data_IF_140276374440
#
_entry.id   IF_140276374440
#
_cell.length_a   1.000
_cell.length_b   1.000
_cell.length_c   1.000
_cell.angle_alpha   90.00
_cell.angle_beta   90.00
_cell.angle_gamma   90.00
#
_symmetry.space_group_name_H-M   'P 1'
#
loop_
_entity.id
_entity.type
_entity.pdbx_description
1 polymer ?
#
# COMPACT_ATOMS: atom_id res chain seq x y z
N UNK A 1 -0.18 -2.59 43.07
CA UNK A 1 0.42 -3.08 41.37
C UNK A 1 0.12 -1.82 40.47
N UNK A 2 1.17 -1.11 40.39
CA UNK A 2 1.15 0.07 39.22
C UNK A 2 0.64 -0.11 38.00
N UNK A 3 -0.48 0.90 37.46
CA UNK A 3 -0.68 1.08 36.10
C UNK A 3 0.52 1.00 35.51
N UNK A 4 1.24 -0.03 35.03
CA UNK A 4 1.90 -0.55 33.56
C UNK A 4 1.05 0.28 32.59
N UNK A 5 2.01 1.13 32.06
CA UNK A 5 1.72 2.08 31.30
C UNK A 5 1.60 1.28 29.80
N UNK A 6 0.62 0.51 29.52
CA UNK A 6 0.74 0.10 28.11
C UNK A 6 0.12 0.67 27.06
N UNK A 7 1.68 1.05 26.86
CA UNK A 7 2.35 1.53 25.14
C UNK A 7 1.39 1.20 24.24
N UNK A 8 1.01 2.02 23.53
CA UNK A 8 0.03 2.05 22.61
C UNK A 8 0.40 0.99 21.53
N UNK A 9 -0.33 -0.02 21.04
CA UNK A 9 0.55 -0.99 19.83
C UNK A 9 0.76 0.39 18.37
N UNK A 10 1.96 0.29 17.80
CA UNK A 10 2.11 1.28 16.24
C UNK A 10 0.70 0.46 15.90
N UNK A 11 0.26 2.43 15.47
CA UNK A 11 -0.96 2.10 14.71
C UNK A 11 -2.19 2.24 15.49
N UNK A 12 -2.40 1.75 16.71
CA UNK A 12 -3.51 2.08 17.26
C UNK A 12 -3.80 3.48 17.50
N UNK A 13 -3.19 4.20 17.41
CA UNK A 13 -4.01 5.71 17.77
C UNK A 13 -4.15 6.27 16.67
N UNK A 14 -3.70 5.31 15.27
CA UNK A 14 -4.63 6.01 14.00
C UNK A 14 -6.63 5.51 13.72
N UNK A 15 -6.41 4.87 14.68
CA UNK A 15 -8.42 4.62 14.61
C UNK A 15 -9.11 5.20 15.68
N UNK A 16 -8.04 6.15 16.54
CA UNK A 16 -8.82 6.59 17.81
C UNK A 16 -8.78 8.00 17.22
N UNK A 17 -8.66 8.42 15.63
CA UNK A 17 -8.83 9.76 15.39
C UNK A 17 -10.15 9.82 14.51
N UNK A 18 -11.11 10.48 14.53
CA UNK A 18 -12.02 10.72 13.68
C UNK A 18 -11.74 10.96 12.22
N UNK A 19 -12.54 9.86 11.55
CA UNK A 19 -11.65 9.70 9.51
C UNK A 19 -12.53 11.10 9.01
N UNK A 20 -11.15 11.78 8.49
CA UNK A 20 -10.97 12.84 7.86
C UNK A 20 -11.37 12.38 6.48
N UNK A 21 -12.99 12.45 5.67
CA UNK A 21 -13.56 11.96 4.62
C UNK A 21 -12.45 12.94 3.28
N UNK A 22 -11.78 11.94 2.51
CA UNK A 22 -11.47 12.42 1.37
C UNK A 22 -12.09 11.93 0.47
N UNK A 23 -12.95 13.53 0.03
CA UNK A 23 -14.12 13.17 -0.56
C UNK A 23 -14.28 13.42 -2.46
N UNK A 24 -12.99 13.56 -2.35
CA UNK A 24 -13.01 14.09 -4.28
C UNK A 24 -11.66 13.13 -4.78
N UNK A 25 -11.04 12.98 -5.78
CA UNK A 25 -10.00 12.56 -6.62
C UNK A 25 -8.92 13.47 -5.96
N UNK A 26 -9.03 14.58 -6.30
CA UNK A 26 -8.50 15.90 -6.33
C UNK A 26 -7.55 15.92 -4.81
N UNK A 27 -8.35 16.09 -4.00
CA UNK A 27 -8.40 15.63 -2.14
C UNK A 27 -7.26 14.05 -1.95
N UNK A 28 -7.57 13.38 -2.39
CA UNK A 28 -6.82 11.47 -2.52
C UNK A 28 -5.33 12.19 -3.22
N UNK A 29 -5.93 12.68 -4.08
CA UNK A 29 -4.33 12.97 -5.07
C UNK A 29 -3.04 13.97 -3.88
N UNK A 30 -4.15 14.77 -3.74
CA UNK A 30 -2.95 15.70 -2.49
C UNK A 30 -2.41 15.06 -1.46
N UNK A 31 -2.75 14.20 -0.79
CA UNK A 31 -2.53 13.12 0.14
C UNK A 31 -1.51 12.16 -0.36
N UNK A 32 -1.84 11.74 -2.16
CA UNK A 32 -0.87 10.72 -2.31
C UNK A 32 0.33 11.46 -2.65
N UNK A 33 0.63 12.95 -2.88
CA UNK A 33 1.33 13.73 -3.42
C UNK A 33 2.26 13.53 -2.14
N UNK A 34 1.98 13.87 -0.97
CA UNK A 34 2.94 14.16 0.13
C UNK A 34 3.43 12.79 0.47
N UNK A 35 2.94 11.73 0.45
CA UNK A 35 3.05 10.32 0.93
C UNK A 35 4.58 10.09 -0.40
N UNK A 36 5.77 9.19 0.49
CA UNK A 36 6.60 8.62 -0.28
C UNK A 36 6.59 7.07 -0.71
N UNK A 37 5.50 6.52 -0.49
CA UNK A 37 4.94 5.09 -0.86
C UNK A 37 3.82 4.72 -0.43
N UNK A 38 2.93 4.94 -1.49
CA UNK A 38 1.52 4.21 -1.37
C UNK A 38 1.54 2.87 -1.44
N UNK A 39 0.70 2.25 -0.81
CA UNK A 39 0.43 0.51 -0.34
C UNK A 39 -0.95 0.32 -0.60
N UNK A 40 -1.36 -0.23 -1.50
CA UNK A 40 -2.85 -0.75 -1.98
C UNK A 40 -3.36 -1.76 -2.39
N UNK A 41 -4.74 -2.05 -2.26
CA UNK A 41 -5.28 -3.32 -3.33
C UNK A 41 -5.68 -2.16 -4.63
N UNK A 42 -6.65 -3.17 -5.71
CA UNK A 42 -6.95 -3.22 -6.94
C UNK A 42 -8.17 -2.14 -6.20
N UNK A 43 -7.83 -0.83 -6.37
CA UNK A 43 -8.75 0.32 -5.88
C UNK A 43 -8.66 1.49 -7.17
N UNK A 44 -8.91 2.26 -7.10
CA UNK A 44 -9.00 4.16 -7.56
C UNK A 44 -8.06 4.76 -7.15
N UNK A 45 -7.56 4.28 -6.24
CA UNK A 45 -6.30 4.78 -5.40
C UNK A 45 -4.72 4.14 -5.99
N UNK A 46 -5.12 2.87 -6.94
CA UNK A 46 -3.53 2.49 -7.20
C UNK A 46 -4.08 3.22 -8.91
N UNK A 47 -4.61 3.13 -9.44
CA UNK A 47 -4.78 3.94 -10.92
C UNK A 47 -4.43 5.45 -10.60
N UNK A 48 -4.63 5.90 -9.81
CA UNK A 48 -4.78 7.54 -9.50
C UNK A 48 -2.86 7.48 -8.45
N UNK A 49 -2.66 6.70 -7.67
CA UNK A 49 -0.92 6.81 -7.54
C UNK A 49 -0.41 6.34 -8.91
N UNK A 50 -0.74 5.58 -9.44
CA UNK A 50 0.20 4.90 -10.91
C UNK A 50 0.46 6.16 -11.75
N UNK A 51 -1.30 7.27 -12.49
CA UNK A 51 -1.35 8.36 -13.32
C UNK A 51 -0.71 9.39 -12.54
N UNK A 52 -0.27 9.47 -11.18
CA UNK A 52 0.47 10.85 -10.63
C UNK A 52 2.03 10.57 -10.69
N UNK A 53 2.60 8.81 -11.49
CA UNK A 53 3.80 8.87 -11.27
C UNK A 53 4.82 8.43 -10.17
N UNK A 54 3.59 8.40 -8.93
CA UNK A 54 3.71 8.08 -7.56
C UNK A 54 4.71 6.48 -7.18
N UNK A 55 5.63 6.09 -6.65
CA UNK A 55 5.53 4.82 -6.24
C UNK A 55 4.73 4.46 -5.22
N UNK A 56 3.92 3.07 -5.65
CA UNK A 56 3.21 2.67 -5.09
C UNK A 56 3.34 0.91 -4.96
N UNK A 57 2.93 0.27 -4.52
CA UNK A 57 2.61 -1.47 -4.42
C UNK A 57 1.49 -1.94 -4.29
N UNK A 58 1.43 -2.60 -5.16
CA UNK A 58 -0.30 -2.86 -5.41
C UNK A 58 -0.71 -4.83 -5.21
N UNK A 59 -1.15 -4.90 -3.88
CA UNK A 59 -1.47 -6.49 -3.19
C UNK A 59 -2.43 -6.82 -4.68
N UNK A 60 -2.49 -7.95 -4.87
CA UNK A 60 -3.58 -8.23 -5.58
C UNK A 60 -4.60 -9.33 -5.40
N UNK A 61 -5.77 -9.91 -5.23
CA UNK A 61 -5.85 -11.33 -5.01
C UNK A 61 -5.54 -12.54 -5.90
N UNK A 62 -5.35 -13.55 -5.37
CA UNK A 62 -5.24 -14.76 -6.79
C UNK A 62 -5.91 -14.97 -7.73
N UNK A 63 -7.14 -14.07 -7.91
CA UNK A 63 -8.06 -14.13 -8.58
C UNK A 63 -8.21 -12.53 -8.98
N UNK A 64 -7.36 -11.82 -9.83
CA UNK A 64 -6.98 -10.82 -9.73
C UNK A 64 -7.30 -10.74 -11.61
N UNK A 65 -7.66 -9.12 -11.78
CA UNK A 65 -8.27 -8.88 -13.28
C UNK A 65 -7.04 -8.86 -13.92
N UNK A 66 -7.38 -9.45 -14.94
CA UNK A 66 -6.81 -9.44 -16.71
C UNK A 66 -5.83 -8.08 -16.75
N UNK A 67 -5.99 -6.74 -16.46
CA UNK A 67 -5.66 -5.56 -16.58
C UNK A 67 -4.30 -5.70 -15.68
N UNK A 68 -3.98 -6.50 -14.90
CA UNK A 68 -2.90 -6.56 -14.29
C UNK A 68 -1.64 -7.30 -14.35
N UNK A 69 -2.10 -8.21 -15.76
CA UNK A 69 -1.50 -9.53 -16.43
C UNK A 69 -0.65 -10.41 -15.52
N UNK A 70 0.29 -11.05 -15.04
CA UNK A 70 1.11 -11.62 -14.50
C UNK A 70 0.39 -11.25 -12.37
N UNK A 71 0.56 -10.20 -12.31
CA UNK A 71 0.40 -9.81 -11.40
C UNK A 71 1.30 -9.73 -10.11
N UNK A 72 2.55 -9.60 -10.80
CA UNK A 72 4.05 -10.08 -10.08
C UNK A 72 5.24 -8.67 -10.91
N UNK A 73 5.61 -8.01 -10.02
CA UNK A 73 6.42 -6.69 -10.81
C UNK A 73 5.57 -5.69 -11.40
N UNK A 74 6.32 -5.25 -11.95
CA UNK A 74 5.90 -3.95 -12.94
C UNK A 74 4.76 -3.74 -12.94
N UNK A 75 3.74 -2.75 -12.66
CA UNK A 75 2.33 -2.73 -13.49
C UNK A 75 2.58 -2.23 -14.54
N UNK A 76 1.42 -2.90 -15.84
CA UNK A 76 1.58 -3.00 -16.79
C UNK A 76 1.34 -1.55 -17.72
N UNK A 77 0.46 -1.03 -17.27
CA UNK A 77 0.10 0.33 -17.23
C UNK A 77 1.26 1.37 -16.60
N UNK A 78 1.56 1.14 -14.86
CA UNK A 78 2.02 2.32 -14.22
C UNK A 78 3.80 1.78 -14.15
N UNK A 79 4.11 2.26 -14.52
CA UNK A 79 6.22 2.05 -14.49
C UNK A 79 6.28 2.26 -13.03
N UNK A 80 5.22 3.17 -12.18
CA UNK A 80 5.66 3.70 -10.79
C UNK A 80 5.61 2.51 -9.93
N UNK A 81 4.35 1.44 -10.29
CA UNK A 81 4.26 0.42 -9.36
C UNK A 81 4.75 -0.98 -9.15
N UNK A 82 4.63 -1.38 -8.69
CA UNK A 82 4.79 -2.93 -8.57
C UNK A 82 3.58 -3.43 -7.70
N UNK A 83 3.49 -4.70 -8.01
CA UNK A 83 2.12 -5.74 -7.74
C UNK A 83 2.93 -6.85 -7.37
N UNK A 84 2.59 -7.19 -6.31
CA UNK A 84 2.20 -8.45 -5.40
C UNK A 84 1.07 -9.24 -5.86
N UNK A 85 0.95 -10.50 -6.20
CA UNK A 85 -0.22 -11.52 -6.22
C UNK A 85 0.00 -12.37 -5.57
N UNK A 86 -0.98 -12.77 -4.75
CA UNK A 86 -1.48 -13.80 -4.11
C UNK A 86 -1.10 -14.92 -5.02
N UNK A 87 -0.30 -16.04 -4.28
CA UNK A 87 -0.03 -17.40 -4.84
C UNK A 87 -0.93 -18.76 -4.62
N UNK A 88 -1.94 -18.34 -3.92
CA UNK A 88 -2.96 -19.26 -3.56
C UNK A 88 -3.96 -18.72 -2.76
N UNK A 89 -5.74 -18.83 -3.04
CA UNK A 89 -6.35 -18.03 -2.16
C UNK A 89 -6.68 -18.39 -0.62
N UNK A 90 -6.66 -16.94 -0.59
CA UNK A 90 -6.73 -16.91 0.94
C UNK A 90 -5.40 -16.52 1.87
N UNK A 91 -4.58 -17.04 1.04
CA UNK A 91 -2.68 -16.55 1.71
C UNK A 91 -1.68 -14.90 1.71
N UNK A 92 -2.58 -14.45 2.12
CA UNK A 92 -2.11 -13.28 2.10
C UNK A 92 -0.43 -12.87 2.97
N UNK A 93 -0.25 -13.83 3.64
CA UNK A 93 0.74 -13.83 4.24
C UNK A 93 2.46 -13.58 3.71
N UNK A 94 2.47 -14.54 2.42
CA UNK A 94 3.31 -14.38 1.99
C UNK A 94 3.30 -13.25 0.57
N UNK A 95 2.18 -12.48 0.43
CA UNK A 95 1.94 -11.15 -0.16
C UNK A 95 2.56 -10.13 0.87
N UNK A 96 2.39 -10.22 1.89
CA UNK A 96 2.90 -9.47 3.46
C UNK A 96 4.02 -9.45 3.46
N UNK A 97 4.82 -10.34 3.60
CA UNK A 97 6.41 -10.97 3.48
C UNK A 97 7.07 -10.16 2.05
N UNK A 98 6.48 -10.36 1.14
CA UNK A 98 7.13 -9.55 0.05
C UNK A 98 7.00 -8.60 -0.05
N UNK A 99 5.63 -7.89 0.55
CA UNK A 99 5.49 -6.26 0.74
C UNK A 99 6.46 -5.39 1.61
N UNK A 100 6.88 -6.21 2.83
CA UNK A 100 7.59 -6.21 4.20
C UNK A 100 9.07 -5.91 3.46
N UNK A 101 9.50 -6.77 2.61
CA UNK A 101 11.27 -6.89 2.26
C UNK A 101 10.98 -5.47 0.85
N UNK A 102 10.20 -5.38 0.23
CA UNK A 102 10.14 -4.38 -0.43
C UNK A 102 10.27 -2.96 0.21
N UNK A 103 9.52 -2.97 1.15
CA UNK A 103 9.33 -1.33 2.10
C UNK A 103 11.09 -1.14 2.74
N UNK A 104 11.35 -2.75 3.16
CA UNK A 104 12.85 -2.34 4.09
C UNK A 104 14.15 -1.97 2.87
N UNK A 105 14.09 -2.35 1.78
CA UNK A 105 14.96 -2.39 0.70
C UNK A 105 14.44 -0.65 0.36
N UNK A 106 13.10 -0.24 0.04
CA UNK A 106 13.39 1.09 0.02
C UNK A 106 13.38 2.08 0.73
N UNK A 107 13.21 1.68 1.99
CA UNK A 107 13.77 2.25 3.85
C UNK A 107 15.41 2.89 3.80
N UNK A 108 15.94 1.35 3.71
CA UNK A 108 17.37 1.60 3.33
C UNK A 108 18.02 1.82 2.33
N UNK A 109 17.29 2.33 1.01
CA UNK A 109 17.86 3.02 0.07
C UNK A 109 17.68 4.89 0.45
N UNK A 110 16.57 4.84 1.18
CA UNK A 110 16.32 6.38 1.40
C UNK A 110 16.10 7.11 2.97
N UNK A 111 17.47 6.45 3.84
CA UNK A 111 17.23 6.54 5.32
C UNK A 111 16.66 8.31 5.40
N UNK A 112 15.44 8.60 5.99
CA UNK A 112 14.85 10.02 6.00
C UNK A 112 16.14 10.84 7.45
#
# INVERSE_FOLDING_TARGET
MSPEEQEAKPGQALFDQPDIPLSTFLETAHEILKMGLIVTVDTAVAHLCGALGKPGIVLLPYAADWRWGDGNGPAPWYPSLEMVRQEEPGTWSTVFEKVIKQIKKLHILNPK
#
